data_IF_503696111085
#
_entry.id   IF_503696111085
#
_cell.length_a   1.000
_cell.length_b   1.000
_cell.length_c   1.000
_cell.angle_alpha   90.00
_cell.angle_beta   90.00
_cell.angle_gamma   90.00
#
_symmetry.space_group_name_H-M   'P 1'
#
loop_
_entity.id
_entity.type
_entity.pdbx_description
1 polymer ?
#
# COMPACT_ATOMS: atom_id res chain seq x y z
N UNK A 1 -2.03 -20.93 -13.33
CA UNK A 1 -2.81 -19.87 -13.85
C UNK A 1 -1.78 -18.89 -14.06
N UNK A 2 -1.94 -17.99 -14.60
CA UNK A 2 -1.00 -17.08 -14.78
C UNK A 2 -1.40 -15.99 -14.50
N UNK A 3 -1.01 -14.46 -13.82
CA UNK A 3 -1.47 -13.56 -13.27
C UNK A 3 -0.63 -12.13 -13.71
N UNK A 4 -0.75 -11.02 -13.92
CA UNK A 4 0.19 -9.84 -13.58
C UNK A 4 -0.18 -9.20 -12.71
N UNK A 5 0.64 -8.40 -12.13
CA UNK A 5 0.97 -7.93 -10.91
C UNK A 5 2.10 -6.62 -11.18
N UNK A 6 1.40 -5.42 -10.16
CA UNK A 6 2.04 -4.39 -9.90
C UNK A 6 2.26 -3.91 -8.39
N UNK A 7 3.62 -4.39 -7.85
CA UNK A 7 3.12 -4.29 -6.49
C UNK A 7 4.18 -2.64 -6.05
N UNK A 8 4.55 -2.03 -6.83
CA UNK A 8 4.70 -0.58 -5.90
C UNK A 8 3.98 0.43 -6.56
N UNK A 9 3.28 0.77 -6.02
CA UNK A 9 3.05 2.57 -6.37
C UNK A 9 2.47 3.04 -4.99
N UNK A 10 1.77 4.24 -5.15
CA UNK A 10 1.98 5.37 -3.84
C UNK A 10 0.40 5.33 -3.92
N UNK A 11 -0.10 6.19 -2.39
CA UNK A 11 -1.15 6.66 -2.59
C UNK A 11 -1.11 8.23 -2.29
N UNK A 12 -2.34 8.53 -2.21
CA UNK A 12 -1.93 10.35 -1.94
C UNK A 12 -1.30 10.99 -0.87
N UNK A 13 -0.66 10.33 0.23
CA UNK A 13 0.11 10.61 0.75
C UNK A 13 1.66 10.45 0.68
N UNK A 14 1.68 10.28 -0.65
CA UNK A 14 3.07 10.13 -0.85
C UNK A 14 3.54 11.60 -1.86
N UNK A 15 4.10 11.90 -1.39
CA UNK A 15 4.59 13.11 -2.50
C UNK A 15 5.04 13.40 -3.60
N UNK A 16 4.39 13.90 -4.71
CA UNK A 16 4.08 13.93 -6.01
C UNK A 16 3.45 13.21 -6.63
N UNK A 17 2.17 12.38 -5.62
CA UNK A 17 1.84 11.98 -6.51
C UNK A 17 0.19 12.62 -6.22
N UNK A 18 -0.65 11.58 -7.35
CA UNK A 18 -2.59 12.57 -7.65
C UNK A 18 -2.87 12.32 -6.38
N UNK A 19 -3.66 13.34 -5.65
CA UNK A 19 -4.69 13.82 -4.55
C UNK A 19 -6.01 12.83 -4.70
N UNK A 20 -6.12 12.43 -6.00
CA UNK A 20 -7.36 11.49 -6.67
C UNK A 20 -7.16 10.39 -6.46
N UNK A 21 -6.24 9.95 -5.97
CA UNK A 21 -6.19 8.08 -6.23
C UNK A 21 -6.72 8.13 -4.87
N UNK A 22 -7.01 6.82 -5.35
CA UNK A 22 -7.83 5.78 -4.38
C UNK A 22 -8.12 4.28 -4.90
N UNK A 23 -7.98 3.21 -3.90
CA UNK A 23 -8.05 1.68 -4.54
C UNK A 23 -9.03 1.67 -5.64
N UNK A 24 -10.19 2.43 -5.52
CA UNK A 24 -11.16 2.14 -6.70
C UNK A 24 -10.93 2.67 -8.18
N UNK A 25 -10.24 3.86 -8.17
CA UNK A 25 -9.56 4.53 -9.04
C UNK A 25 -8.03 3.46 -9.87
N UNK A 26 -7.81 3.08 -8.46
CA UNK A 26 -6.65 2.21 -8.93
C UNK A 26 -6.75 0.75 -9.38
N UNK A 27 -8.26 0.35 -9.25
CA UNK A 27 -9.06 -0.87 -9.64
C UNK A 27 -9.04 -0.78 -10.92
N UNK A 28 -9.74 0.56 -11.55
CA UNK A 28 -10.55 0.68 -13.21
C UNK A 28 -9.02 1.04 -13.84
N UNK A 29 -7.74 1.42 -12.99
CA UNK A 29 -6.54 1.75 -14.14
C UNK A 29 -6.13 0.09 -14.23
N UNK A 30 -6.11 -0.78 -13.30
CA UNK A 30 -5.69 -1.94 -13.26
C UNK A 30 -5.87 -2.81 -13.93
N UNK A 31 -7.79 -2.86 -14.49
CA UNK A 31 -8.07 -3.25 -15.37
C UNK A 31 -8.37 -3.11 -16.69
N UNK A 32 -7.81 -1.79 -17.01
CA UNK A 32 -7.54 -1.34 -18.11
C UNK A 32 -6.08 -2.26 -18.95
N UNK A 33 -5.08 -1.93 -17.98
CA UNK A 33 -3.64 -2.29 -17.78
C UNK A 33 -3.92 -4.18 -18.16
N UNK A 34 -4.51 -4.17 -17.51
CA UNK A 34 -4.68 -6.19 -17.45
C UNK A 34 -3.56 -6.49 -16.13
N UNK A 35 -3.75 -6.23 -15.11
CA UNK A 35 -3.61 -6.14 -13.85
C UNK A 35 -4.21 -7.35 -13.13
N UNK A 36 -3.91 -8.27 -12.32
CA UNK A 36 -4.82 -8.89 -11.85
C UNK A 36 -4.78 -8.90 -10.20
N UNK A 37 -3.15 -8.35 -9.91
CA UNK A 37 -2.98 -7.96 -8.63
C UNK A 37 -2.02 -6.86 -8.43
N UNK A 38 -2.38 -6.03 -7.16
CA UNK A 38 -2.02 -4.78 -7.41
C UNK A 38 -1.75 -4.50 -5.96
N UNK A 39 -0.42 -3.82 -5.31
CA UNK A 39 0.19 -3.19 -4.59
C UNK A 39 -0.33 -1.91 -3.95
N UNK A 40 -1.03 -1.85 -2.51
CA UNK A 40 -1.77 -1.04 -1.80
C UNK A 40 -1.15 0.06 -2.04
N UNK A 41 -0.06 0.36 -2.24
CA UNK A 41 1.20 1.32 -1.41
C UNK A 41 1.03 1.87 -0.13
N UNK A 42 2.04 2.18 0.18
CA UNK A 42 1.77 2.95 1.47
C UNK A 42 0.97 2.33 2.93
N UNK A 43 0.99 1.10 3.19
CA UNK A 43 0.01 0.37 3.80
C UNK A 43 0.18 1.27 4.86
N UNK A 44 1.32 1.38 5.88
CA UNK A 44 1.44 1.79 6.91
C UNK A 44 0.78 3.44 7.46
N UNK A 45 0.43 4.04 6.41
CA UNK A 45 -0.11 5.24 6.63
C UNK A 45 -1.65 5.07 7.51
N UNK A 46 -1.55 5.59 8.48
CA UNK A 46 -3.04 5.28 9.26
C UNK A 46 -4.36 5.60 8.33
N UNK A 47 -4.62 6.80 7.81
CA UNK A 47 -5.29 7.04 6.55
C UNK A 47 -6.03 6.40 5.52
N UNK A 48 -5.00 6.27 5.30
CA UNK A 48 -4.53 4.80 3.92
C UNK A 48 -5.34 3.80 4.25
N UNK A 49 -4.40 3.10 5.74
CA UNK A 49 -4.70 1.35 5.88
C UNK A 49 -6.19 1.26 6.72
N UNK A 50 -7.09 2.56 6.95
CA UNK A 50 -8.52 3.00 7.31
C UNK A 50 -9.17 2.48 6.12
N UNK A 51 -8.60 3.76 4.95
CA UNK A 51 -9.49 3.61 3.10
C UNK A 51 -9.40 1.82 2.83
N UNK A 52 -7.84 1.15 3.22
CA UNK A 52 -7.35 -0.04 2.54
C UNK A 52 -8.44 -1.16 3.57
N UNK A 53 -8.87 -0.97 4.79
CA UNK A 53 -9.35 -1.89 5.53
C UNK A 53 -11.29 -2.11 5.07
N UNK A 54 -11.86 -0.74 4.12
CA UNK A 54 -13.32 -0.69 3.78
C UNK A 54 -13.38 -1.48 2.70
N UNK A 55 -12.47 -2.32 1.93
CA UNK A 55 -12.69 -2.77 1.16
C UNK A 55 -11.58 -4.74 1.39
N UNK A 56 -11.54 -4.63 2.65
CA UNK A 56 -11.32 -5.76 3.54
C UNK A 56 -12.22 -6.84 3.73
N UNK A 57 -12.04 -7.78 3.28
CA UNK A 57 -13.32 -9.29 3.50
C UNK A 57 -12.48 -10.80 3.50
N UNK A 58 -12.53 -11.41 4.75
CA UNK A 58 -12.25 -12.91 4.86
C UNK A 58 -10.52 -12.50 4.53
N UNK A 59 -9.94 -12.01 4.76
CA UNK A 59 -8.46 -11.94 4.52
C UNK A 59 -8.18 -11.61 3.09
N UNK A 60 -8.75 -11.23 2.25
CA UNK A 60 -8.42 -10.27 0.83
C UNK A 60 -8.85 -8.92 0.84
N UNK A 61 -7.99 -8.65 -0.09
CA UNK A 61 -8.43 -7.07 -0.16
C UNK A 61 -9.41 -6.89 -1.62
N UNK A 62 -10.44 -6.78 -2.21
CA UNK A 62 -10.56 -6.68 -3.35
C UNK A 62 -11.71 -5.42 -3.96
N UNK A 63 -11.59 -5.06 -4.88
CA UNK A 63 -11.97 -4.14 -6.12
C UNK A 63 -12.40 -4.58 -7.56
N UNK A 64 -13.16 -4.49 -7.61
CA UNK A 64 -14.07 -4.39 -8.44
C UNK A 64 -13.46 -5.59 -9.67
N UNK A 65 -13.01 -6.74 -8.65
CA UNK A 65 -12.35 -8.19 -8.94
C UNK A 65 -10.58 -8.12 -9.21
N UNK A 66 -10.07 -7.19 -8.94
CA UNK A 66 -8.87 -6.52 -8.80
C UNK A 66 -8.50 -7.08 -7.20
N UNK A 67 -7.37 -7.43 -6.91
CA UNK A 67 -6.68 -8.39 -5.88
C UNK A 67 -5.83 -7.20 -5.10
N UNK A 68 -5.66 -7.13 -4.20
CA UNK A 68 -4.79 -6.14 -3.64
C UNK A 68 -3.77 -6.54 -2.55
N UNK A 69 -2.70 -6.66 -2.63
CA UNK A 69 -1.47 -6.88 -1.09
C UNK A 69 -1.34 -5.81 -0.52
N UNK A 70 -0.95 -5.98 0.79
CA UNK A 70 -0.34 -5.15 1.62
C UNK A 70 1.00 -4.27 1.27
N UNK A 71 1.50 -3.66 0.51
CA UNK A 71 3.10 -3.18 0.26
C UNK A 71 3.29 -1.84 0.56
N UNK A 72 4.19 -1.51 1.30
CA UNK A 72 4.93 -0.17 1.56
C UNK A 72 6.10 0.26 0.70
N UNK A 73 6.48 1.48 0.47
CA UNK A 73 8.09 1.79 0.55
C UNK A 73 8.94 2.46 1.66
N UNK A 74 9.83 2.42 2.35
CA UNK A 74 10.30 3.03 3.29
C UNK A 74 11.41 3.69 3.10
N UNK A 75 11.51 4.82 3.40
CA UNK A 75 13.22 5.50 3.17
C UNK A 75 14.47 5.41 4.28
N UNK A 76 15.61 5.09 3.91
CA UNK A 76 16.68 4.45 5.29
C UNK A 76 17.24 5.76 5.10
N UNK A 77 18.33 6.29 6.15
CA UNK A 77 19.01 7.35 6.60
C UNK A 77 19.98 7.38 5.49
N UNK A 78 20.20 6.52 4.11
CA UNK A 78 21.05 7.12 3.44
C UNK A 78 19.90 7.29 1.62
N UNK A 79 18.68 7.48 2.01
CA UNK A 79 17.99 7.27 1.14
C UNK A 79 17.43 6.71 0.43
N UNK A 80 18.19 5.18 0.70
CA UNK A 80 18.09 4.03 -0.40
C UNK A 80 16.28 3.77 0.26
N UNK A 81 15.96 3.37 -0.76
CA UNK A 81 14.41 2.93 -0.73
C UNK A 81 14.21 1.18 -0.62
N UNK A 82 13.00 0.96 0.01
CA UNK A 82 13.02 -0.70 0.22
C UNK A 82 11.57 -0.87 0.22
N UNK A 83 11.10 -1.42 -0.42
CA UNK A 83 9.95 -2.19 -1.22
C UNK A 83 9.63 -3.45 -0.21
N UNK A 84 8.71 -3.30 0.64
CA UNK A 84 8.01 -4.34 1.89
C UNK A 84 6.39 -4.72 1.38
N UNK A 85 6.48 -6.14 1.20
CA UNK A 85 5.26 -6.90 1.17
C UNK A 85 4.56 -7.98 2.71
N UNK A 86 3.30 -7.51 3.14
CA UNK A 86 3.15 -7.76 4.70
C UNK A 86 1.87 -8.82 4.03
N UNK A 87 2.45 -9.72 4.83
CA UNK A 87 1.09 -10.99 4.74
C UNK A 87 -0.61 -10.40 4.92
N UNK A 88 -0.33 -10.31 5.88
CA UNK A 88 -2.15 -9.58 6.69
C UNK A 88 -1.67 -7.94 7.34
N UNK A 89 -2.73 -7.75 7.67
CA UNK A 89 -2.42 -6.09 8.97
C UNK A 89 -1.99 -6.43 10.09
N UNK A 90 -1.85 -7.66 10.61
CA UNK A 90 -0.76 -7.98 12.10
C UNK A 90 0.35 -7.36 11.75
N UNK A 91 1.20 -8.26 10.89
CA UNK A 91 2.69 -8.15 10.52
C UNK A 91 2.53 -6.50 9.92
N UNK A 92 1.72 -6.21 9.42
CA UNK A 92 1.91 -4.42 8.87
C UNK A 92 2.34 -3.30 10.06
N UNK A 93 1.37 -4.01 11.35
CA UNK A 93 1.45 -3.00 12.50
C UNK A 93 2.10 -3.52 13.58
N UNK A 94 3.02 -4.68 13.44
CA UNK A 94 3.85 -4.84 14.09
C UNK A 94 5.42 -4.58 14.20
N UNK A 95 5.74 -4.10 12.64
CA UNK A 95 6.31 -4.10 11.78
C UNK A 95 6.10 -2.27 11.89
N UNK A 96 5.85 -1.90 12.10
CA UNK A 96 4.75 -0.44 12.50
C UNK A 96 5.60 -0.11 13.42
N UNK A 97 4.85 -1.00 14.83
CA UNK A 97 5.36 -0.50 15.70
C UNK A 97 6.80 -0.50 16.41
N UNK A 98 7.98 -1.13 15.90
CA UNK A 98 8.89 -1.92 16.01
C UNK A 98 9.96 -0.56 14.92
N UNK A 99 9.62 -0.09 14.06
CA UNK A 99 9.94 0.86 13.28
C UNK A 99 9.96 2.24 13.75
N UNK A 100 8.73 2.39 14.60
CA UNK A 100 8.23 3.57 15.15
C UNK A 100 9.33 4.92 15.93
N UNK A 101 10.03 3.99 16.66
CA UNK A 101 11.15 4.69 17.16
C UNK A 101 11.96 5.36 16.40
N UNK A 102 12.55 4.83 15.30
CA UNK A 102 13.18 5.32 14.11
C UNK A 102 12.95 5.94 12.81
N UNK A 103 11.41 6.03 13.04
CA UNK A 103 10.74 7.16 11.67
C UNK A 103 10.63 8.12 12.41
N UNK A 104 10.74 9.32 11.90
CA UNK A 104 10.60 10.80 12.40
C UNK A 104 9.08 11.28 12.04
N UNK A 105 8.22 10.34 10.62
CA UNK A 105 7.31 10.82 10.34
C UNK A 105 6.51 9.29 9.30
N UNK A 106 6.57 8.63 10.33
CA UNK A 106 5.76 7.01 10.37
C UNK A 106 4.46 7.31 9.96
N UNK A 107 3.29 7.83 10.73
CA UNK A 107 2.24 8.32 10.58
C UNK A 107 1.46 9.62 9.73
N UNK A 108 2.60 10.74 9.05
CA UNK A 108 2.45 11.72 8.12
C UNK A 108 2.83 11.64 6.68
N UNK A 109 3.87 10.53 6.39
CA UNK A 109 4.48 10.16 5.26
C UNK A 109 3.81 8.38 4.76
N UNK A 110 3.32 8.80 3.17
CA UNK A 110 3.68 7.80 2.26
C UNK A 110 4.42 6.38 2.40
N UNK A 111 5.72 7.40 2.18
CA UNK A 111 6.89 6.72 2.82
C UNK A 111 8.09 6.97 3.47
N UNK A 112 7.69 6.89 5.03
CA UNK A 112 8.21 7.03 5.67
C UNK A 112 9.31 6.62 6.15
#
# INVERSE_FOLDING_TARGET
MIMNADFHIHSPFSGGTSERIDLKSIAEGALKKGLNLVGTGDCLHPSWQKHIKEYYNDGKIEVDGVNFILSVEVEDKNRVHHLILFPDFYSANDFKERVKKYSVNINDDGRP
#
